data_IF_750785844538
#
_entry.id   IF_750785844538
#
_cell.length_a   1.000
_cell.length_b   1.000
_cell.length_c   1.000
_cell.angle_alpha   90.00
_cell.angle_beta   90.00
_cell.angle_gamma   90.00
#
_symmetry.space_group_name_H-M   'P 1'
#
loop_
_entity.id
_entity.type
_entity.pdbx_description
1 polymer ?
#
# COMPACT_ATOMS: atom_id res chain seq x y z
N UNK A 1 -57.64 -25.71 -12.06
CA UNK A 1 -59.05 -26.63 -11.68
C UNK A 1 -60.03 -26.10 -11.71
N UNK A 2 -60.96 -24.74 -10.60
CA UNK A 2 -61.54 -24.30 -10.46
C UNK A 2 -62.60 -23.44 -11.60
N UNK A 3 -62.05 -22.74 -12.42
CA UNK A 3 -62.23 -22.25 -13.82
C UNK A 3 -62.70 -23.52 -14.35
N UNK A 4 -62.45 -24.50 -15.23
CA UNK A 4 -62.89 -25.68 -15.35
C UNK A 4 -64.41 -26.39 -14.74
N UNK A 5 -64.96 -25.88 -13.40
CA UNK A 5 -65.59 -26.57 -12.33
C UNK A 5 -66.61 -24.99 -12.68
N UNK A 6 -66.79 -23.97 -13.08
CA UNK A 6 -67.47 -23.01 -13.17
C UNK A 6 -68.12 -22.49 -14.51
N UNK A 7 -67.32 -23.32 -15.30
CA UNK A 7 -68.15 -23.62 -16.95
C UNK A 7 -68.18 -21.86 -17.76
N UNK A 8 -67.07 -21.00 -17.03
CA UNK A 8 -67.29 -19.70 -17.74
C UNK A 8 -66.04 -19.29 -18.78
N UNK A 9 -66.70 -18.99 -20.06
CA UNK A 9 -65.38 -18.90 -20.66
C UNK A 9 -63.99 -18.20 -20.61
N UNK A 10 -64.50 -17.15 -19.50
CA UNK A 10 -63.60 -15.84 -19.10
C UNK A 10 -62.94 -16.35 -18.24
N UNK A 11 -63.19 -17.30 -17.16
CA UNK A 11 -62.48 -18.02 -16.30
C UNK A 11 -61.15 -18.25 -17.09
N UNK A 12 -61.60 -19.34 -18.27
CA UNK A 12 -60.85 -20.60 -18.79
C UNK A 12 -59.81 -19.80 -19.68
N UNK A 13 -60.33 -18.43 -20.27
CA UNK A 13 -59.25 -17.72 -21.04
C UNK A 13 -57.96 -17.04 -19.79
N UNK A 14 -58.54 -16.79 -18.65
CA UNK A 14 -57.38 -16.02 -17.78
C UNK A 14 -56.60 -17.16 -17.52
N UNK A 15 -57.23 -18.28 -17.13
CA UNK A 15 -56.28 -19.33 -16.65
C UNK A 15 -55.13 -19.53 -17.46
N UNK A 16 -55.67 -19.94 -19.04
CA UNK A 16 -54.90 -20.11 -19.93
C UNK A 16 -53.83 -19.12 -19.94
N UNK A 17 -53.95 -17.41 -20.28
CA UNK A 17 -53.59 -16.29 -20.42
C UNK A 17 -52.22 -16.84 -18.57
N UNK A 18 -52.74 -16.56 -17.84
CA UNK A 18 -51.56 -17.06 -16.82
C UNK A 18 -51.00 -18.29 -16.89
N UNK A 19 -51.57 -19.41 -17.55
CA UNK A 19 -50.61 -20.66 -17.52
C UNK A 19 -49.47 -19.80 -18.98
N UNK A 20 -49.58 -19.16 -19.83
CA UNK A 20 -49.18 -19.33 -21.23
C UNK A 20 -47.79 -18.00 -20.56
N UNK A 21 -48.19 -16.69 -19.60
CA UNK A 21 -47.16 -16.02 -19.17
C UNK A 21 -46.02 -17.06 -18.02
N UNK A 22 -46.52 -17.69 -17.56
CA UNK A 22 -45.79 -18.85 -16.65
C UNK A 22 -44.95 -19.49 -17.59
N UNK A 23 -44.95 -20.16 -18.71
CA UNK A 23 -44.85 -20.62 -19.78
C UNK A 23 -43.25 -19.73 -20.40
N UNK A 24 -44.17 -18.81 -20.68
CA UNK A 24 -42.89 -17.78 -21.52
C UNK A 24 -41.81 -16.79 -20.84
N UNK A 25 -42.16 -16.82 -19.46
CA UNK A 25 -41.49 -16.43 -17.95
C UNK A 25 -40.64 -17.23 -17.71
N UNK A 26 -40.18 -18.50 -18.10
CA UNK A 26 -39.52 -19.51 -17.50
C UNK A 26 -38.80 -19.54 -18.74
N UNK A 27 -39.29 -19.58 -20.25
CA UNK A 27 -38.38 -19.74 -21.03
C UNK A 27 -37.05 -18.29 -21.55
N UNK A 28 -37.96 -17.18 -20.96
CA UNK A 28 -37.34 -15.83 -20.92
C UNK A 28 -36.05 -15.81 -19.90
N UNK A 29 -36.14 -16.02 -18.61
CA UNK A 29 -35.17 -16.71 -17.81
C UNK A 29 -34.09 -17.70 -18.58
N UNK A 30 -34.91 -18.48 -18.76
CA UNK A 30 -33.68 -19.60 -19.28
C UNK A 30 -32.76 -18.88 -20.81
N UNK A 31 -33.50 -18.53 -21.26
CA UNK A 31 -32.95 -17.75 -22.73
C UNK A 31 -31.58 -16.37 -22.40
N UNK A 32 -32.45 -15.94 -21.44
CA UNK A 32 -31.62 -14.59 -20.32
C UNK A 32 -30.22 -15.25 -20.04
N UNK A 33 -30.28 -16.21 -19.44
CA UNK A 33 -29.31 -16.78 -18.58
C UNK A 33 -28.83 -17.33 -19.77
N UNK A 34 -28.15 -17.64 -20.71
CA UNK A 34 -27.44 -18.19 -22.20
C UNK A 34 -26.71 -17.02 -22.64
N UNK A 35 -27.51 -16.09 -22.90
CA UNK A 35 -27.07 -14.72 -23.89
C UNK A 35 -26.73 -13.42 -23.36
N UNK A 36 -26.68 -13.32 -21.78
CA UNK A 36 -26.47 -12.50 -21.14
C UNK A 36 -25.10 -12.31 -20.91
N UNK A 37 -24.06 -11.90 -21.00
CA UNK A 37 -22.71 -11.28 -20.84
C UNK A 37 -22.63 -10.23 -19.99
N UNK A 38 -21.67 -10.15 -19.46
CA UNK A 38 -21.69 -9.22 -18.32
C UNK A 38 -19.79 -8.94 -18.35
N UNK A 39 -19.23 -7.73 -18.97
CA UNK A 39 -17.90 -7.79 -18.45
C UNK A 39 -17.76 -6.43 -17.74
N UNK A 40 -16.56 -6.50 -16.67
CA UNK A 40 -16.56 -4.96 -15.70
C UNK A 40 -14.77 -4.83 -16.12
N UNK A 41 -14.29 -4.02 -16.17
CA UNK A 41 -12.79 -3.07 -16.52
C UNK A 41 -12.82 -2.21 -15.86
N UNK A 42 -11.52 -1.37 -14.71
CA UNK A 42 -10.99 -0.56 -14.05
C UNK A 42 -10.16 0.31 -15.05
N UNK A 43 -10.67 2.05 -15.12
CA UNK A 43 -10.03 2.51 -15.51
C UNK A 43 -8.43 2.43 -15.35
N UNK A 44 -7.72 2.15 -14.56
CA UNK A 44 -6.14 2.01 -13.91
C UNK A 44 -6.22 0.49 -13.03
N UNK A 45 -4.51 0.10 -13.10
CA UNK A 45 -4.81 -1.18 -12.22
C UNK A 45 -3.96 -0.50 -10.77
N UNK A 46 -3.14 0.86 -10.86
CA UNK A 46 -2.30 1.70 -9.85
C UNK A 46 -3.41 3.17 -9.56
N UNK A 47 -3.54 3.13 -8.60
CA UNK A 47 -3.90 4.80 -8.20
C UNK A 47 -3.33 5.24 -6.90
N UNK A 48 -3.52 6.57 -6.71
CA UNK A 48 -3.33 7.23 -5.38
C UNK A 48 -4.36 6.97 -4.59
N UNK A 49 -3.86 7.03 -3.35
CA UNK A 49 -5.16 7.17 -1.98
C UNK A 49 -5.49 8.45 -2.37
N UNK A 50 -7.50 8.34 -2.44
CA UNK A 50 -8.15 9.38 -2.30
C UNK A 50 -8.63 10.01 -3.59
N UNK A 51 -7.60 9.29 -5.05
CA UNK A 51 -8.27 9.20 -6.24
C UNK A 51 -9.47 8.88 -6.42
N UNK A 52 -10.55 9.34 -7.26
CA UNK A 52 -11.83 8.13 -7.67
C UNK A 52 -11.34 7.51 -8.74
N UNK A 53 -11.56 6.68 -8.72
CA UNK A 53 -11.87 5.35 -10.02
C UNK A 53 -13.19 5.31 -10.10
N UNK A 54 -13.01 4.92 -12.34
CA UNK A 54 -14.17 4.59 -12.71
C UNK A 54 -13.75 3.05 -12.86
N UNK A 55 -15.12 2.47 -12.57
CA UNK A 55 -15.08 0.71 -13.19
C UNK A 55 -16.43 0.77 -14.15
N UNK A 56 -15.73 0.51 -15.99
CA UNK A 56 -16.80 0.49 -16.04
C UNK A 56 -17.43 -1.21 -16.61
N UNK A 57 -18.47 -1.04 -16.40
CA UNK A 57 -19.50 -2.37 -16.47
C UNK A 57 -20.43 -2.12 -18.23
N UNK A 58 -20.51 -3.31 -18.80
CA UNK A 58 -21.11 -3.26 -19.97
C UNK A 58 -21.62 -4.67 -19.77
N UNK A 59 -22.94 -4.00 -20.30
CA UNK A 59 -23.96 -5.78 -20.04
C UNK A 59 -24.52 -5.90 -21.39
N UNK A 60 -24.30 -7.48 -22.30
CA UNK A 60 -24.83 -7.17 -23.35
C UNK A 60 -25.89 -8.58 -23.02
N UNK A 61 -26.68 -8.33 -24.29
CA UNK A 61 -27.50 -9.80 -24.31
C UNK A 61 -27.75 -9.80 -25.66
N UNK A 62 -27.87 -11.22 -26.09
CA UNK A 62 -27.93 -11.54 -27.61
C UNK A 62 -29.35 -12.46 -27.72
N UNK A 63 -29.90 -12.03 -27.12
CA UNK A 63 -31.59 -13.38 -27.00
C UNK A 63 -32.20 -12.71 -27.69
N UNK A 64 -33.23 -12.92 -27.99
CA UNK A 64 -34.39 -12.61 -28.95
C UNK A 64 -35.98 -12.43 -28.30
N UNK A 65 -35.85 -12.95 -26.95
CA UNK A 65 -36.69 -12.51 -25.99
C UNK A 65 -36.35 -11.56 -24.76
N UNK A 66 -37.66 -10.82 -24.48
CA UNK A 66 -37.49 -9.69 -23.99
C UNK A 66 -37.07 -9.90 -22.62
N UNK A 67 -35.98 -9.02 -21.70
CA UNK A 67 -35.48 -9.57 -20.13
C UNK A 67 -36.05 -8.26 -19.34
N UNK A 68 -36.24 -8.93 -18.17
CA UNK A 68 -36.39 -7.60 -17.09
C UNK A 68 -35.14 -6.77 -16.77
N UNK A 69 -35.45 -6.27 -16.00
CA UNK A 69 -34.11 -5.41 -15.27
C UNK A 69 -33.32 -6.09 -15.12
N UNK A 70 -31.96 -6.05 -15.09
CA UNK A 70 -31.04 -6.80 -14.58
C UNK A 70 -30.60 -5.74 -13.37
N UNK A 71 -30.61 -6.50 -12.12
CA UNK A 71 -29.84 -5.83 -11.13
C UNK A 71 -28.28 -6.64 -10.84
N UNK A 72 -26.97 -5.21 -10.74
CA UNK A 72 -25.96 -5.83 -10.87
C UNK A 72 -25.77 -5.74 -9.05
N UNK A 73 -25.18 -5.89 -8.38
CA UNK A 73 -24.96 -6.37 -6.90
C UNK A 73 -23.03 -6.45 -6.51
N UNK A 74 -23.03 -4.83 -6.28
CA UNK A 74 -21.40 -4.24 -6.31
C UNK A 74 -20.87 -4.74 -5.36
N UNK A 75 -19.83 -5.50 -5.46
CA UNK A 75 -19.04 -5.28 -3.52
C UNK A 75 -19.18 -4.29 -2.95
N UNK A 76 -19.17 -4.54 -2.01
CA UNK A 76 -18.90 -3.47 -0.60
C UNK A 76 -17.40 -2.90 -1.10
N UNK A 77 -16.71 -2.00 -0.76
CA UNK A 77 -15.56 -1.02 -0.90
C UNK A 77 -15.26 -0.52 0.43
N UNK A 78 -14.40 -0.15 1.05
CA UNK A 78 -13.96 0.34 2.54
C UNK A 78 -15.20 1.76 2.72
N UNK A 79 -15.57 2.50 1.94
CA UNK A 79 -16.23 3.30 2.10
C UNK A 79 -17.41 3.73 1.33
N UNK A 80 -17.56 2.59 0.09
CA UNK A 80 -19.00 2.73 -0.65
C UNK A 80 -19.75 1.71 -0.37
N UNK A 81 -20.81 1.58 0.31
CA UNK A 81 -21.39 0.48 1.05
C UNK A 81 -21.95 -0.66 -0.47
N UNK A 82 -22.65 -1.78 -0.12
CA UNK A 82 -22.87 -2.51 -1.32
C UNK A 82 -23.96 -2.05 -1.84
N UNK A 83 -24.29 -2.06 -3.26
CA UNK A 83 -25.28 -1.17 -3.87
C UNK A 83 -25.71 -1.97 -4.81
N UNK A 84 -26.91 -1.97 -5.59
CA UNK A 84 -27.78 -2.46 -6.64
C UNK A 84 -27.98 -1.40 -7.54
N UNK A 85 -27.27 -1.93 -8.58
CA UNK A 85 -27.56 -1.25 -9.90
C UNK A 85 -28.43 -1.99 -10.15
N UNK A 86 -29.89 -1.29 -10.71
CA UNK A 86 -30.65 -1.89 -11.93
C UNK A 86 -30.48 -0.71 -13.31
N UNK A 87 -30.59 -2.01 -14.23
CA UNK A 87 -30.66 -1.76 -15.58
C UNK A 87 -32.32 -2.16 -16.23
N UNK A 88 -32.78 -0.70 -16.25
CA UNK A 88 -34.16 -0.75 -16.59
C UNK A 88 -34.25 -1.61 -18.21
N UNK A 89 -33.49 -1.57 -18.62
CA UNK A 89 -33.75 -1.93 -20.48
C UNK A 89 -32.30 -2.00 -21.32
N UNK A 90 -32.49 -3.71 -21.23
CA UNK A 90 -31.30 -4.52 -22.08
C UNK A 90 -31.83 -4.77 -23.55
N UNK A 91 -31.76 -3.51 -24.18
CA UNK A 91 -32.46 -3.82 -25.61
C UNK A 91 -30.92 -4.88 -25.85
N UNK A 92 -31.00 -5.00 -27.58
CA UNK A 92 -29.91 -5.81 -28.25
C UNK A 92 -28.89 -5.17 -28.39
N UNK A 93 -28.43 -3.84 -28.42
CA UNK A 93 -26.90 -2.93 -27.30
C UNK A 93 -26.61 -3.11 -26.27
N UNK A 94 -25.37 -3.05 -26.54
CA UNK A 94 -24.13 -3.00 -25.56
C UNK A 94 -25.01 -1.93 -24.48
N UNK A 95 -25.07 -2.34 -23.62
CA UNK A 95 -25.02 -1.50 -22.22
C UNK A 95 -23.97 -0.69 -21.00
N UNK A 96 -23.53 0.28 -21.02
CA UNK A 96 -22.47 0.63 -20.27
C UNK A 96 -22.48 1.73 -19.16
N UNK A 97 -22.24 1.11 -18.00
CA UNK A 97 -22.47 1.73 -16.93
C UNK A 97 -20.82 1.76 -16.25
N UNK A 98 -21.26 3.51 -15.88
CA UNK A 98 -19.79 3.85 -15.07
C UNK A 98 -20.22 4.28 -13.51
N UNK A 99 -19.62 3.34 -12.90
CA UNK A 99 -19.51 3.33 -11.39
C UNK A 99 -18.11 3.69 -10.56
N UNK A 100 -18.63 5.02 -10.06
CA UNK A 100 -17.54 6.08 -9.04
C UNK A 100 -17.59 5.32 -7.93
N UNK A 101 -16.01 5.13 -7.46
CA UNK A 101 -16.09 5.13 -6.21
C UNK A 101 -14.60 5.55 -5.78
N UNK A 102 -14.23 6.08 -4.62
CA UNK A 102 -12.88 6.74 -3.95
C UNK A 102 -12.33 5.79 -3.62
N UNK A 103 -10.55 5.58 -3.51
CA UNK A 103 -9.82 4.88 -3.29
C UNK A 103 -9.08 5.29 -1.83
N UNK A 104 -9.85 4.98 -0.98
CA UNK A 104 -10.01 5.71 0.63
C UNK A 104 -8.80 5.65 1.26
N UNK A 105 -8.14 4.03 1.43
CA UNK A 105 -6.99 3.37 2.01
C UNK A 105 -6.04 2.47 0.89
N UNK A 106 -5.03 2.61 1.58
CA UNK A 106 -3.58 2.10 0.44
C UNK A 106 -3.58 1.02 0.73
N UNK A 107 -3.49 -0.14 -0.13
CA UNK A 107 -3.60 -1.41 0.04
C UNK A 107 -4.01 -1.76 -1.61
N UNK A 108 -4.23 -3.37 -1.86
CA UNK A 108 -4.62 -4.21 -2.49
C UNK A 108 -6.50 -4.60 -2.56
N UNK A 109 -6.76 -4.07 -3.10
CA UNK A 109 -8.68 -3.99 -2.97
C UNK A 109 -9.01 -4.77 -4.51
N UNK A 110 -9.87 -5.25 -4.47
CA UNK A 110 -10.58 -5.99 -5.39
C UNK A 110 -11.82 -5.70 -5.99
N UNK A 111 -12.26 -4.32 -6.17
CA UNK A 111 -13.49 -3.54 -6.63
C UNK A 111 -14.15 -4.50 -7.51
N UNK A 112 -15.71 -4.59 -7.68
CA UNK A 112 -16.11 -5.19 -8.44
C UNK A 112 -17.71 -5.84 -8.55
N UNK A 113 -18.34 -6.82 -8.97
CA UNK A 113 -19.73 -6.73 -9.25
C UNK A 113 -19.37 -8.49 -8.26
N UNK A 114 -20.23 -8.49 -6.89
CA UNK A 114 -20.11 -9.79 -6.44
C UNK A 114 -20.92 -10.60 -7.12
N UNK A 115 -22.48 -10.38 -7.76
CA UNK A 115 -22.78 -10.82 -8.44
C UNK A 115 -24.22 -10.61 -9.07
N UNK A 116 -24.90 -10.73 -10.59
CA UNK A 116 -26.12 -10.15 -10.89
C UNK A 116 -27.13 -11.00 -11.02
N UNK A 117 -28.67 -10.30 -10.84
CA UNK A 117 -29.50 -11.05 -10.81
C UNK A 117 -30.25 -11.03 -12.18
N UNK A 118 -30.71 -11.79 -12.54
CA UNK A 118 -31.55 -11.62 -13.87
C UNK A 118 -33.22 -12.20 -13.78
N UNK A 119 -33.92 -11.24 -13.49
CA UNK A 119 -34.97 -11.49 -14.01
C UNK A 119 -36.42 -11.83 -14.88
N UNK A 120 -37.81 -12.15 -14.91
CA UNK A 120 -38.28 -12.58 -15.84
C UNK A 120 -39.24 -11.41 -16.15
N UNK A 121 -39.56 -10.62 -16.84
CA UNK A 121 -40.28 -9.43 -17.50
C UNK A 121 -41.95 -9.14 -16.44
N UNK A 122 -42.56 -10.81 -15.93
CA UNK A 122 -43.50 -10.72 -15.21
C UNK A 122 -42.90 -10.64 -13.43
N UNK A 123 -41.42 -11.00 -13.37
CA UNK A 123 -40.73 -11.05 -12.02
C UNK A 123 -41.28 -12.42 -10.79
N UNK A 124 -41.79 -13.45 -11.74
CA UNK A 124 -41.90 -14.82 -11.26
C UNK A 124 -40.57 -15.54 -10.98
N UNK A 125 -39.77 -15.22 -11.55
CA UNK A 125 -38.34 -16.27 -11.77
C UNK A 125 -37.47 -15.34 -11.70
N UNK A 126 -36.45 -15.59 -10.85
CA UNK A 126 -34.83 -14.72 -10.48
C UNK A 126 -33.83 -15.63 -10.50
N UNK A 127 -32.77 -15.07 -11.12
CA UNK A 127 -31.64 -16.03 -11.37
C UNK A 127 -30.30 -15.29 -10.81
N UNK A 128 -29.90 -15.79 -9.93
CA UNK A 128 -28.12 -15.09 -9.62
C UNK A 128 -27.32 -15.79 -9.99
N UNK A 129 -26.25 -15.00 -10.85
CA UNK A 129 -25.18 -15.74 -11.05
C UNK A 129 -23.91 -14.59 -10.84
N UNK A 130 -22.55 -14.97 -10.55
CA UNK A 130 -21.48 -14.55 -10.63
C UNK A 130 -21.09 -14.65 -11.96
N UNK A 131 -20.23 -12.91 -12.18
CA UNK A 131 -20.05 -12.52 -13.45
C UNK A 131 -18.34 -13.51 -14.12
N UNK A 132 -18.26 -13.55 -14.89
CA UNK A 132 -17.37 -14.00 -15.65
C UNK A 132 -16.40 -13.46 -15.58
N UNK A 133 -15.81 -12.71 -14.74
CA UNK A 133 -14.57 -12.18 -14.48
C UNK A 133 -14.82 -11.57 -13.14
N UNK A 134 -13.35 -12.87 -12.04
CA UNK A 134 -13.01 -12.47 -11.18
C UNK A 134 -12.40 -11.28 -10.91
N UNK A 135 -12.92 -10.01 -10.11
CA UNK A 135 -12.68 -8.70 -9.74
C UNK A 135 -10.95 -8.40 -9.97
N UNK A 136 -10.84 -7.44 -10.82
CA UNK A 136 -9.35 -7.09 -11.25
C UNK A 136 -8.48 -6.52 -9.94
N UNK A 137 -7.35 -6.28 -9.42
CA UNK A 137 -6.62 -5.90 -8.23
C UNK A 137 -6.76 -4.44 -8.86
N UNK A 138 -6.95 -3.83 -7.74
CA UNK A 138 -6.91 -2.61 -7.82
C UNK A 138 -5.76 -2.01 -6.68
N UNK A 139 -4.29 -1.73 -7.13
CA UNK A 139 -3.47 -1.25 -6.14
C UNK A 139 -3.71 0.02 -5.72
N UNK A 140 -3.54 0.22 -4.43
CA UNK A 140 -4.12 1.96 -4.13
C UNK A 140 -2.65 2.41 -2.88
N UNK A 141 -1.94 3.30 -3.88
CA UNK A 141 -0.25 3.70 -3.47
C UNK A 141 -0.56 4.66 -2.40
N UNK A 142 -0.05 4.84 -1.38
CA UNK A 142 0.17 5.68 -0.26
C UNK A 142 0.83 7.26 -1.14
N UNK A 143 0.03 8.11 -0.47
CA UNK A 143 0.84 9.80 -1.23
C UNK A 143 1.52 10.22 -0.30
N UNK A 144 2.74 10.52 -0.81
CA UNK A 144 3.83 10.88 0.29
C UNK A 144 3.46 12.47 0.10
N UNK A 145 3.86 13.22 1.96
CA UNK A 145 3.80 13.97 2.15
C UNK A 145 5.11 15.23 2.54
N UNK A 146 5.27 16.40 2.67
CA UNK A 146 5.92 17.16 2.75
C UNK A 146 6.35 16.61 4.67
N UNK A 147 8.00 16.25 4.56
CA UNK A 147 8.74 16.18 6.03
C UNK A 147 9.84 16.96 5.97
N UNK A 148 9.85 16.95 7.22
CA UNK A 148 11.30 17.72 7.17
C UNK A 148 12.50 16.85 7.11
N UNK A 149 13.34 17.47 6.53
CA UNK A 149 15.18 16.68 6.30
C UNK A 149 15.40 15.96 7.87
N UNK A 150 16.05 14.72 7.66
CA UNK A 150 17.07 14.18 8.52
C UNK A 150 18.05 14.87 8.92
N UNK A 151 18.62 15.14 9.65
CA UNK A 151 19.59 15.48 10.40
C UNK A 151 20.68 14.68 10.91
N UNK A 152 21.72 13.84 9.43
CA UNK A 152 22.66 12.62 9.70
C UNK A 152 23.36 13.31 10.94
N UNK A 153 24.38 12.29 11.94
CA UNK A 153 25.36 12.24 12.63
C UNK A 153 26.04 12.47 11.74
N UNK A 154 26.28 13.13 11.54
CA UNK A 154 27.64 13.83 11.07
C UNK A 154 28.49 13.75 12.08
N UNK A 155 29.19 12.31 12.79
CA UNK A 155 29.94 12.57 13.89
C UNK A 155 30.90 13.82 13.72
N UNK A 156 31.40 14.63 14.68
CA UNK A 156 31.87 15.89 14.43
C UNK A 156 32.70 16.22 13.28
N UNK A 157 32.84 15.17 12.25
CA UNK A 157 33.52 15.35 10.92
C UNK A 157 32.46 15.85 9.93
N UNK A 158 32.03 17.24 9.37
CA UNK A 158 31.70 17.68 8.75
C UNK A 158 31.72 17.42 7.07
N UNK A 159 30.93 17.09 6.27
CA UNK A 159 31.28 16.89 4.86
C UNK A 159 32.95 17.31 4.69
N UNK A 160 33.19 18.22 4.92
CA UNK A 160 34.84 18.60 4.60
C UNK A 160 35.83 17.74 5.47
N UNK A 161 35.51 17.22 6.70
CA UNK A 161 36.12 15.70 7.29
C UNK A 161 36.14 14.20 6.48
N UNK A 162 34.28 14.16 6.07
CA UNK A 162 34.76 13.07 5.32
C UNK A 162 35.56 13.27 3.95
N UNK A 163 35.57 14.62 3.17
CA UNK A 163 36.71 14.51 2.18
C UNK A 163 37.71 14.38 2.53
N UNK A 164 38.43 14.96 4.02
CA UNK A 164 39.44 14.73 4.40
C UNK A 164 40.19 13.22 4.99
N UNK A 165 38.80 12.83 5.69
CA UNK A 165 39.02 11.25 5.47
C UNK A 165 39.04 10.39 4.28
N UNK A 166 38.85 10.39 3.19
CA UNK A 166 38.56 10.33 2.10
C UNK A 166 40.79 10.51 1.46
N UNK A 167 41.23 11.26 2.10
CA UNK A 167 42.48 11.44 2.03
C UNK A 167 43.48 10.93 2.93
N UNK A 168 43.11 10.04 3.86
CA UNK A 168 43.66 9.64 4.57
C UNK A 168 44.97 8.64 4.30
N UNK A 169 46.41 8.13 4.11
CA UNK A 169 46.99 7.50 3.56
C UNK A 169 47.18 6.17 4.06
N UNK A 170 46.36 5.84 5.47
CA UNK A 170 46.81 5.00 6.38
C UNK A 170 45.67 3.80 5.79
N UNK A 171 44.97 3.98 5.07
CA UNK A 171 44.02 2.73 5.00
C UNK A 171 43.92 2.58 3.63
N UNK A 172 44.47 1.69 2.57
CA UNK A 172 44.78 1.83 1.27
C UNK A 172 43.81 0.54 1.17
N UNK A 173 42.57 0.13 0.57
CA UNK A 173 41.68 -0.75 0.59
C UNK A 173 42.43 -1.53 -0.66
N UNK A 174 43.10 -0.86 -1.53
CA UNK A 174 43.65 -2.00 -3.00
C UNK A 174 44.58 -1.27 -3.48
N UNK A 175 45.42 -1.95 -4.12
CA UNK A 175 46.44 -1.72 -4.96
C UNK A 175 46.11 -1.98 -6.15
N UNK A 176 46.10 -1.15 -7.32
CA UNK A 176 45.54 -1.68 -8.80
C UNK A 176 47.17 -0.62 -9.98
N UNK A 177 47.41 -1.66 -11.17
CA UNK A 177 47.86 -0.71 -11.72
C UNK A 177 47.34 0.74 -12.59
N UNK A 178 48.41 1.85 -12.83
CA UNK A 178 48.44 3.01 -12.93
C UNK A 178 47.31 3.02 -14.31
N UNK A 179 46.35 3.28 -14.73
CA UNK A 179 45.61 3.95 -16.02
C UNK A 179 46.05 5.80 -16.27
N UNK A 180 45.87 5.83 -17.39
CA UNK A 180 46.17 7.07 -17.54
C UNK A 180 44.87 8.34 -17.80
N UNK A 181 45.10 9.34 -16.35
CA UNK A 181 44.48 10.05 -15.66
C UNK A 181 44.58 9.87 -14.19
N UNK A 182 45.09 8.72 -13.57
CA UNK A 182 45.20 8.79 -12.26
C UNK A 182 45.70 9.69 -11.81
N UNK A 183 45.84 10.38 -10.72
CA UNK A 183 46.62 11.28 -9.93
C UNK A 183 47.80 10.71 -9.56
N UNK A 184 49.00 11.13 -9.94
CA UNK A 184 50.68 11.22 -9.48
C UNK A 184 50.52 10.95 -7.99
N UNK A 185 50.32 11.60 -7.28
CA UNK A 185 49.88 11.22 -6.25
C UNK A 185 49.53 10.34 -5.32
N UNK A 186 48.37 9.51 -6.16
CA UNK A 186 48.10 8.27 -5.12
C UNK A 186 49.23 6.92 -5.61
N UNK A 187 50.71 7.34 -6.37
CA UNK A 187 51.22 6.41 -6.96
C UNK A 187 52.02 5.53 -5.32
N UNK A 188 51.76 4.43 -5.05
CA UNK A 188 52.61 3.68 -4.16
C UNK A 188 54.05 3.10 -4.76
N UNK A 189 55.07 4.18 -4.85
CA UNK A 189 56.41 4.11 -4.97
C UNK A 189 56.50 2.63 -4.53
N UNK A 190 57.07 2.19 -3.39
CA UNK A 190 57.51 0.87 -3.08
C UNK A 190 56.91 -0.23 -3.55
N UNK A 191 55.69 -0.25 -3.96
CA UNK A 191 55.37 -1.37 -4.48
C UNK A 191 54.93 -1.21 -6.08
N UNK A 192 55.00 -0.22 -6.50
CA UNK A 192 55.48 -0.15 -8.30
C UNK A 192 57.02 -0.40 -8.87
N UNK A 193 58.05 -0.34 -7.29
CA UNK A 193 59.12 -0.62 -7.83
C UNK A 193 59.97 -2.13 -7.64
N UNK A 194 58.60 -2.98 -6.54
CA UNK A 194 58.75 -3.94 -6.49
C UNK A 194 58.21 -5.09 -7.66
N UNK A 195 57.27 -4.07 -8.42
CA UNK A 195 56.27 -5.05 -9.45
C UNK A 195 56.77 -4.76 -10.94
N UNK A 196 57.97 -3.46 -10.80
CA UNK A 196 58.19 -3.07 -11.92
C UNK A 196 57.15 -2.37 -13.07
N UNK A 197 56.34 -2.16 -12.47
CA UNK A 197 55.00 -1.28 -13.13
C UNK A 197 54.10 -0.43 -11.86
N UNK A 198 53.49 0.65 -12.23
CA UNK A 198 53.46 1.64 -11.84
C UNK A 198 51.89 1.40 -11.06
N UNK A 199 52.05 1.21 -9.93
CA UNK A 199 51.01 1.07 -9.15
C UNK A 199 50.20 2.00 -8.20
N UNK A 200 49.21 2.20 -8.30
CA UNK A 200 48.42 3.43 -7.74
C UNK A 200 47.68 2.61 -6.35
N UNK A 201 47.33 3.35 -5.48
CA UNK A 201 46.53 3.36 -3.89
C UNK A 201 44.68 3.41 -4.85
N UNK A 202 44.25 2.47 -4.65
CA UNK A 202 42.68 2.64 -4.47
C UNK A 202 42.39 2.48 -3.24
N UNK A 203 41.66 4.43 -2.84
CA UNK A 203 41.22 4.39 -1.77
C UNK A 203 39.82 3.66 -1.68
N UNK A 204 38.69 3.41 -1.01
CA UNK A 204 37.37 3.19 -0.78
C UNK A 204 36.86 4.71 -0.64
N UNK A 205 35.78 4.78 -1.87
CA UNK A 205 35.00 6.21 -1.98
C UNK A 205 34.30 5.78 -0.39
N UNK A 206 34.19 6.58 0.54
CA UNK A 206 33.66 6.31 1.85
C UNK A 206 32.10 6.19 1.53
N UNK A 207 32.21 5.45 1.69
CA UNK A 207 29.86 5.31 1.56
C UNK A 207 29.58 5.90 2.42
N UNK A 208 28.68 6.98 1.86
CA UNK A 208 27.92 8.08 2.85
C UNK A 208 26.78 7.54 3.39
N UNK A 209 26.83 7.51 4.97
CA UNK A 209 26.06 7.16 5.78
C UNK A 209 24.40 7.07 5.06
N UNK A 210 23.98 5.94 5.47
CA UNK A 210 22.42 5.36 5.12
C UNK A 210 21.72 6.10 6.30
N UNK A 211 20.18 6.19 5.66
CA UNK A 211 19.46 6.75 6.67
C UNK A 211 18.56 5.08 6.78
N UNK A 212 18.52 4.37 8.05
CA UNK A 212 18.18 3.38 8.42
C UNK A 212 16.22 3.59 8.32
N UNK A 213 15.45 3.30 7.90
CA UNK A 213 14.02 3.55 8.34
C UNK A 213 13.37 2.19 8.47
N UNK A 214 12.53 2.22 9.93
CA UNK A 214 11.79 1.05 10.70
C UNK A 214 10.36 1.21 10.57
N UNK A 215 9.43 0.50 9.80
CA UNK A 215 8.23 0.62 10.07
C UNK A 215 7.42 0.01 10.82
N UNK A 216 7.19 -0.26 12.18
CA UNK A 216 6.22 -1.29 12.48
C UNK A 216 4.69 -1.52 12.13
N UNK A 217 5.11 -3.12 11.70
CA UNK A 217 3.86 -3.74 10.86
C UNK A 217 2.94 -4.60 11.73
N UNK A 218 3.15 -3.73 12.63
CA UNK A 218 1.83 -5.18 13.79
C UNK A 218 0.73 -4.13 14.12
N UNK A 219 -0.15 -5.38 14.34
CA UNK A 219 -1.68 -4.57 14.10
C UNK A 219 -1.64 -3.14 15.01
N UNK A 220 -1.94 -2.32 14.26
CA UNK A 220 -2.01 -0.80 15.09
C UNK A 220 -2.87 -0.85 16.26
N UNK A 221 -2.38 -0.08 17.35
CA UNK A 221 -3.70 0.21 18.66
C UNK A 221 -4.05 1.57 18.58
N UNK A 222 -5.58 1.34 18.82
CA UNK A 222 -6.28 2.59 18.61
C UNK A 222 -6.11 2.53 20.14
N UNK A 223 -6.27 3.99 20.39
CA UNK A 223 -6.57 4.54 21.30
C UNK A 223 -8.08 4.13 22.53
N UNK A 224 -8.02 4.36 23.54
CA UNK A 224 -9.26 3.63 24.36
C UNK A 224 -10.45 4.89 23.95
N UNK A 225 -11.46 4.43 23.45
CA UNK A 225 -12.93 4.85 23.06
C UNK A 225 -12.81 5.27 21.19
N UNK A 226 -11.80 5.12 20.62
CA UNK A 226 -12.16 4.95 19.65
C UNK A 226 -12.35 3.91 18.94
N UNK A 227 -13.46 4.00 17.32
CA UNK A 227 -14.11 3.30 17.39
C UNK A 227 -13.19 1.98 16.36
N UNK A 228 -13.53 0.76 15.96
CA UNK A 228 -12.47 -0.05 14.89
C UNK A 228 -12.44 0.61 13.27
N UNK A 229 -13.50 0.97 13.23
CA UNK A 229 -13.01 1.79 11.86
C UNK A 229 -12.19 2.74 11.52
N UNK A 230 -11.47 3.02 12.37
CA UNK A 230 -10.59 4.40 12.38
C UNK A 230 -9.02 3.75 12.65
N UNK A 231 -8.50 2.39 12.52
CA UNK A 231 -7.98 1.07 12.06
C UNK A 231 -7.26 1.45 10.79
N UNK A 232 -7.93 1.55 9.74
CA UNK A 232 -7.51 1.88 8.67
C UNK A 232 -7.17 3.43 7.92
N UNK A 233 -6.97 3.74 8.78
CA UNK A 233 -6.61 5.52 8.85
C UNK A 233 -4.82 5.23 9.21
N UNK A 234 -5.09 4.89 10.62
CA UNK A 234 -3.62 4.36 11.28
C UNK A 234 -2.77 3.93 10.44
N UNK A 235 -3.20 2.70 9.60
CA UNK A 235 -2.55 1.70 8.68
C UNK A 235 -2.06 2.89 7.45
N UNK A 236 -2.81 3.75 6.98
CA UNK A 236 -2.51 4.55 6.53
C UNK A 236 -1.76 5.76 6.37
N UNK A 237 -1.64 6.32 7.56
CA UNK A 237 -0.79 6.99 8.07
C UNK A 237 0.79 6.61 8.28
N UNK A 238 0.72 5.43 8.72
CA UNK A 238 2.07 4.49 8.76
C UNK A 238 2.99 4.59 7.64
N UNK A 239 2.10 4.32 6.75
CA UNK A 239 2.66 3.95 5.14
C UNK A 239 3.11 5.13 4.66
N UNK A 240 1.80 6.12 4.50
CA UNK A 240 2.53 7.53 4.05
C UNK A 240 3.57 7.86 4.96
N UNK A 241 3.50 7.93 6.06
CA UNK A 241 4.89 8.66 7.06
C UNK A 241 6.20 7.71 5.90
N UNK A 242 6.13 6.47 6.21
CA UNK A 242 7.11 5.75 5.35
C UNK A 242 7.52 6.44 4.34
N UNK A 243 6.83 6.70 3.48
CA UNK A 243 6.66 6.97 2.10
C UNK A 243 7.54 8.13 2.28
N UNK A 244 6.89 9.11 2.20
CA UNK A 244 7.21 10.34 2.69
C UNK A 244 9.09 10.88 3.17
N UNK A 245 9.19 10.11 4.57
CA UNK A 245 10.61 10.09 4.62
C UNK A 245 11.77 9.20 3.23
N UNK A 246 11.26 8.06 2.99
CA UNK A 246 11.86 7.71 2.01
C UNK A 246 11.94 8.85 0.78
N UNK A 247 10.99 9.60 0.12
CA UNK A 247 10.47 10.15 -0.73
C UNK A 247 11.69 11.66 -0.37
N UNK A 248 11.88 12.09 1.09
CA UNK A 248 12.51 13.32 0.95
C UNK A 248 14.15 13.20 1.15
N UNK A 249 14.28 11.81 1.56
CA UNK A 249 16.06 11.27 1.61
C UNK A 249 16.23 11.31 -0.04
N UNK A 250 15.39 10.27 -0.78
CA UNK A 250 15.74 10.10 -2.19
C UNK A 250 15.83 11.64 -2.82
N UNK A 251 14.95 12.62 -2.55
CA UNK A 251 15.38 13.81 -3.05
C UNK A 251 16.17 14.96 -2.50
N UNK A 252 16.91 14.30 -2.13
CA UNK A 252 18.17 14.91 -1.00
C UNK A 252 19.79 13.82 -2.14
N UNK A 253 19.28 12.96 -2.65
CA UNK A 253 20.21 12.11 -2.80
C UNK A 253 20.90 11.41 -1.92
N UNK A 254 20.48 10.94 -0.99
CA UNK A 254 20.72 10.37 0.75
C UNK A 254 20.34 8.83 0.28
N UNK A 255 21.16 7.64 1.03
CA UNK A 255 21.17 6.79 0.71
C UNK A 255 19.89 5.62 1.54
N UNK A 256 19.35 5.55 1.44
CA UNK A 256 18.13 4.98 2.14
C UNK A 256 18.06 3.36 2.31
N UNK A 257 17.70 2.50 3.49
CA UNK A 257 17.22 1.10 3.43
C UNK A 257 16.45 1.14 4.80
N UNK A 258 15.45 0.68 3.83
CA UNK A 258 14.53 0.22 4.50
C UNK A 258 13.66 -1.38 4.94
N UNK A 259 14.10 -2.19 5.77
CA UNK A 259 13.76 -3.58 5.66
C UNK A 259 12.35 -3.71 5.85
N UNK A 260 11.40 -4.76 5.55
CA UNK A 260 10.34 -4.26 5.11
C UNK A 260 9.57 -5.75 5.52
N UNK A 261 9.20 -5.95 7.02
CA UNK A 261 8.98 -6.97 7.43
C UNK A 261 7.33 -7.57 7.42
N UNK A 262 7.08 -9.08 7.48
CA UNK A 262 5.31 -9.18 6.65
C UNK A 262 5.53 -10.66 5.75
N UNK A 263 4.47 -10.28 4.77
CA UNK A 263 4.20 -11.61 3.68
C UNK A 263 4.91 -11.46 3.34
N UNK A 264 5.82 -11.21 3.01
CA UNK A 264 6.58 -10.83 1.82
C UNK A 264 8.21 -9.83 2.22
N UNK A 265 8.85 -10.26 3.37
CA UNK A 265 10.26 -9.87 3.83
C UNK A 265 10.82 -9.34 2.81
N UNK A 266 11.60 -7.90 2.59
CA UNK A 266 12.04 -7.41 1.50
C UNK A 266 13.19 -6.43 2.10
N UNK A 267 14.48 -6.16 1.68
CA UNK A 267 15.54 -5.14 2.13
C UNK A 267 15.28 -3.83 1.15
N UNK A 268 14.44 -3.01 1.85
CA UNK A 268 14.23 -2.18 0.05
C UNK A 268 15.74 -0.93 0.44
N UNK A 269 16.24 -0.69 -0.69
CA UNK A 269 17.20 0.58 -0.99
C UNK A 269 16.82 1.00 -1.58
N UNK A 270 17.11 2.74 -1.23
CA UNK A 270 17.06 3.87 -2.65
C UNK A 270 17.31 3.72 -3.83
N UNK A 271 18.56 2.62 -4.45
CA UNK A 271 18.54 2.20 -5.70
C UNK A 271 17.55 1.70 -6.35
N UNK A 272 16.52 0.94 -5.92
CA UNK A 272 15.60 0.59 -5.94
C UNK A 272 14.38 1.62 -6.77
N UNK A 273 14.42 3.15 -6.57
CA UNK A 273 13.75 4.04 -6.89
C UNK A 273 11.86 4.30 -5.78
N UNK A 274 11.49 5.03 -5.78
CA UNK A 274 10.72 5.65 -5.25
C UNK A 274 9.30 4.85 -5.78
N UNK A 275 9.36 4.59 -7.04
CA UNK A 275 7.61 3.84 -7.50
C UNK A 275 7.77 2.37 -7.04
N UNK A 276 8.68 1.70 -6.70
CA UNK A 276 8.89 0.35 -6.04
C UNK A 276 8.68 0.66 -4.93
N UNK A 277 8.97 0.93 -3.82
CA UNK A 277 8.83 1.35 -2.51
C UNK A 277 7.20 1.41 -2.22
N UNK A 278 6.48 2.78 -3.09
CA UNK A 278 5.17 2.72 -3.53
C UNK A 278 4.30 1.39 -3.25
N UNK A 279 4.93 0.84 -4.02
CA UNK A 279 4.12 -0.95 -4.28
C UNK A 279 3.98 -1.69 -3.10
N UNK A 280 5.48 -1.70 -2.58
CA UNK A 280 5.60 -3.11 -1.97
C UNK A 280 5.18 -2.14 -0.12
N UNK A 281 4.84 -0.97 -0.33
CA UNK A 281 4.08 -0.46 0.77
C UNK A 281 2.99 -0.60 0.56
N UNK A 282 2.12 -0.54 -0.09
CA UNK A 282 1.00 -0.98 -0.81
C UNK A 282 0.39 -2.20 -0.35
N UNK A 283 1.53 -2.80 -0.67
CA UNK A 283 1.08 -4.46 -0.74
C UNK A 283 1.81 -4.80 0.65
N UNK A 284 1.47 -3.83 1.53
CA UNK A 284 2.25 -4.09 3.31
C UNK A 284 0.81 -4.78 4.05
N UNK A 285 0.78 -5.74 4.82
CA UNK A 285 -0.25 -6.21 6.01
C UNK A 285 0.27 -5.65 7.50
N UNK A 286 -0.87 -4.96 8.11
CA UNK A 286 -0.25 -4.78 9.10
C UNK A 286 -1.07 -5.83 10.12
N UNK A 287 -0.11 -6.98 10.08
CA UNK A 287 -0.83 -8.61 10.65
C UNK A 287 0.63 -9.59 11.65
N UNK A 288 1.40 -8.80 11.84
CA UNK A 288 2.73 -9.51 11.84
C UNK A 288 2.38 -9.48 13.11
N UNK A 289 3.00 -10.76 13.53
CA UNK A 289 2.73 -11.08 15.25
C UNK A 289 4.15 -11.06 16.17
N UNK A 290 5.52 -10.83 15.56
CA UNK A 290 6.70 -10.16 15.71
C UNK A 290 6.71 -9.01 16.45
N UNK A 291 7.21 -9.41 17.50
CA UNK A 291 7.28 -7.78 18.61
C UNK A 291 8.33 -7.19 17.86
N UNK A 292 7.71 -5.95 17.37
CA UNK A 292 8.35 -4.67 16.41
C UNK A 292 9.90 -4.26 16.89
N UNK A 293 9.95 -4.71 18.54
CA UNK A 293 10.90 -4.61 19.33
C UNK A 293 12.26 -5.35 19.19
N UNK A 294 12.22 -6.56 18.75
CA UNK A 294 12.86 -7.57 18.23
C UNK A 294 13.72 -7.27 16.72
N UNK A 295 12.57 -6.59 15.39
CA UNK A 295 13.10 -5.93 14.60
C UNK A 295 13.77 -5.03 15.21
N UNK A 296 13.73 -4.06 15.49
CA UNK A 296 14.15 -2.60 16.03
C UNK A 296 15.72 -3.53 16.71
N UNK A 297 15.88 -4.51 17.46
CA UNK A 297 17.19 -5.12 18.37
C UNK A 297 17.90 -5.86 17.41
N UNK A 298 17.35 -6.62 16.02
CA UNK A 298 18.66 -7.26 15.34
C UNK A 298 19.15 -6.44 14.28
N UNK A 299 18.68 -4.90 13.69
CA UNK A 299 19.26 -3.71 13.06
C UNK A 299 20.24 -2.79 13.75
N UNK A 300 20.09 -3.59 15.24
CA UNK A 300 21.29 -2.78 16.09
C UNK A 300 22.58 -2.90 15.97
N UNK A 301 22.84 -3.99 15.25
CA UNK A 301 24.42 -4.96 15.09
C UNK A 301 24.84 -4.00 13.38
N UNK A 302 23.87 -3.06 12.65
CA UNK A 302 24.28 -2.85 11.29
C UNK A 302 24.25 -1.00 11.49
N UNK A 303 24.14 -0.36 12.59
CA UNK A 303 24.10 0.60 13.18
C UNK A 303 25.58 1.57 12.60
N UNK A 304 26.03 0.76 12.43
CA UNK A 304 27.79 1.42 12.51
C UNK A 304 28.11 1.95 11.03
N UNK A 305 27.27 2.14 10.26
CA UNK A 305 27.27 2.53 8.92
C UNK A 305 26.23 3.78 8.48
N UNK A 306 24.78 4.30 9.51
CA UNK A 306 23.53 4.36 9.82
C UNK A 306 24.03 5.73 9.81
N UNK A 307 23.98 6.44 9.75
CA UNK A 307 23.78 7.89 9.90
C UNK A 307 22.54 8.77 10.68
N UNK A 308 21.56 8.34 10.28
CA UNK A 308 19.99 8.84 10.73
C UNK A 308 19.20 7.43 10.69
N UNK A 309 18.37 7.30 11.91
CA UNK A 309 17.74 6.54 12.15
C UNK A 309 16.30 6.90 12.55
N UNK A 310 14.97 6.50 11.28
CA UNK A 310 13.73 6.51 11.63
C UNK A 310 12.88 5.42 12.26
N UNK A 311 12.59 5.84 13.13
CA UNK A 311 11.10 4.90 14.15
C UNK A 311 9.68 5.56 13.69
N UNK A 312 9.34 4.15 12.74
CA UNK A 312 7.29 5.00 12.49
C UNK A 312 6.31 3.91 13.59
N UNK A 313 6.06 3.95 14.25
CA UNK A 313 4.75 3.24 15.07
C UNK A 313 4.00 3.65 15.64
N UNK A 314 2.70 3.02 15.57
CA UNK A 314 1.40 3.68 16.36
C UNK A 314 1.72 3.35 18.02
N UNK A 315 2.46 2.77 18.43
CA UNK A 315 2.83 2.19 19.82
C UNK A 315 4.36 2.73 20.66
N UNK A 316 4.11 3.22 21.88
CA UNK A 316 5.16 3.46 22.43
C UNK A 316 5.48 2.50 23.93
N UNK A 317 6.22 1.87 23.58
CA UNK A 317 6.34 0.43 25.20
C UNK A 317 7.58 0.81 25.71
N UNK A 318 7.63 0.64 27.14
CA UNK A 318 9.37 0.85 27.84
C UNK A 318 10.30 0.09 27.40
N UNK A 319 9.86 -1.31 26.92
CA UNK A 319 10.92 -1.23 25.86
C UNK A 319 11.74 -1.28 24.45
N UNK A 320 10.80 -1.05 24.10
CA UNK A 320 11.27 -0.24 22.89
C UNK A 320 11.62 1.39 22.79
N UNK A 321 11.21 2.27 23.83
CA UNK A 321 11.54 3.23 24.85
C UNK A 321 13.10 3.48 24.78
N UNK A 322 13.81 1.93 25.23
CA UNK A 322 14.84 1.69 26.03
C UNK A 322 15.88 1.62 24.13
N UNK A 323 15.39 0.29 23.89
CA UNK A 323 16.09 0.37 22.65
C UNK A 323 16.13 1.58 21.47
N UNK A 324 15.30 2.52 21.68
CA UNK A 324 15.69 3.73 20.78
C UNK A 324 17.10 4.61 21.57
N UNK A 325 16.51 5.01 22.89
CA UNK A 325 18.08 5.38 23.34
C UNK A 325 19.31 4.53 23.62
N UNK A 326 18.96 3.25 23.58
CA UNK A 326 20.36 2.95 23.22
C UNK A 326 21.10 3.00 21.53
N UNK A 327 19.82 2.72 20.78
CA UNK A 327 20.22 3.01 19.37
C UNK A 327 20.97 4.52 19.18
N UNK A 328 20.03 5.88 19.78
CA UNK A 328 20.46 7.07 19.93
C UNK A 328 22.15 7.27 20.32
N UNK A 329 22.77 6.29 21.82
CA UNK A 329 23.68 6.58 21.97
C UNK A 329 24.89 5.56 21.29
N UNK A 330 24.61 5.07 20.48
CA UNK A 330 25.53 4.52 19.35
C UNK A 330 25.86 5.16 18.59
N UNK A 331 25.29 6.26 18.19
CA UNK A 331 25.67 7.51 17.31
C UNK A 331 24.87 7.90 16.06
N UNK A 332 24.00 7.09 15.97
CA UNK A 332 22.93 7.90 14.53
C UNK A 332 22.09 9.00 15.28
N UNK A 333 21.75 9.66 14.01
CA UNK A 333 21.16 10.70 15.27
C UNK A 333 19.57 9.99 15.15
N UNK A 334 18.28 10.02 15.77
CA UNK A 334 17.09 8.92 15.58
C UNK A 334 16.22 10.18 15.82
N UNK A 335 14.73 9.83 15.00
CA UNK A 335 13.80 10.37 14.99
C UNK A 335 12.66 9.31 15.35
N UNK A 336 11.93 9.81 15.86
CA UNK A 336 10.01 8.49 15.90
C UNK A 336 9.16 9.61 15.35
N UNK A 337 8.59 8.58 14.70
CA UNK A 337 7.48 9.22 13.90
C UNK A 337 6.02 8.32 15.03
N UNK A 338 5.32 9.17 16.27
CA UNK A 338 4.23 8.43 16.45
C UNK A 338 3.10 8.96 15.99
N UNK A 339 2.71 7.66 15.17
CA UNK A 339 1.50 7.42 14.69
C UNK A 339 0.28 7.43 15.46
N UNK A 340 -0.77 8.72 16.00
CA UNK A 340 -1.73 8.63 16.97
C UNK A 340 -2.72 9.89 16.53
N UNK A 341 -3.95 9.39 16.72
CA UNK A 341 -5.38 10.34 16.82
C UNK A 341 -5.11 11.36 18.34
N UNK A 342 -4.52 10.89 19.11
CA UNK A 342 -4.16 11.60 20.50
C UNK A 342 -3.01 12.16 20.60
N UNK A 343 -2.47 12.84 20.52
CA UNK A 343 -0.69 13.66 20.86
C UNK A 343 -0.49 13.10 21.90
N UNK A 344 -1.81 13.68 22.99
CA UNK A 344 -0.96 14.28 24.40
C UNK A 344 -1.41 13.23 25.20
N UNK A 345 -1.44 11.51 25.31
CA UNK A 345 -1.32 10.56 25.80
C UNK A 345 -1.01 10.47 27.21
N UNK A 346 -1.39 10.62 28.06
CA UNK A 346 -1.05 10.11 29.75
C UNK A 346 0.20 9.00 29.86
N UNK A 347 -0.14 8.08 29.17
CA UNK A 347 0.40 6.99 29.25
C UNK A 347 1.68 6.75 28.75
N UNK A 348 1.71 7.50 27.60
CA UNK A 348 2.73 7.75 26.15
C UNK A 348 3.78 8.74 26.93
N UNK A 349 3.49 9.46 27.47
CA UNK A 349 3.81 11.36 27.78
C UNK A 349 5.11 11.25 28.65
N UNK A 350 5.17 9.89 29.73
CA UNK A 350 6.66 10.15 30.02
C UNK A 350 7.68 9.11 29.39
N UNK A 351 7.11 8.09 28.18
CA UNK A 351 8.38 7.69 28.06
C UNK A 351 8.70 8.66 26.49
N UNK A 352 7.47 9.47 26.35
CA UNK A 352 8.27 10.78 25.21
C UNK A 352 9.24 11.28 25.66
N UNK A 353 8.73 12.14 26.85
CA UNK A 353 10.23 12.70 27.52
C UNK A 353 11.18 12.13 27.93
N UNK A 354 11.53 11.00 28.25
CA UNK A 354 12.63 10.07 28.21
C UNK A 354 13.51 9.99 26.77
N UNK A 355 12.46 10.41 25.92
CA UNK A 355 13.16 9.91 24.36
C UNK A 355 13.74 11.88 24.29
N UNK A 356 12.75 12.65 24.81
CA UNK A 356 13.16 14.10 24.30
C UNK A 356 14.52 14.53 25.16
N UNK A 357 14.64 13.85 26.33
CA UNK A 357 16.18 13.78 27.37
C UNK A 357 17.22 13.10 26.51
N UNK A 358 17.04 12.20 26.06
CA UNK A 358 17.84 11.41 25.41
C UNK A 358 18.54 11.93 24.02
N UNK A 359 17.59 13.48 23.57
CA UNK A 359 17.80 14.15 22.48
C UNK A 359 17.58 13.20 21.22
N UNK A 360 16.52 12.19 21.18
CA UNK A 360 15.62 12.15 20.22
C UNK A 360 14.48 12.93 19.33
N UNK A 361 14.62 13.20 18.70
CA UNK A 361 13.42 14.01 17.76
C UNK A 361 11.79 13.17 17.97
N UNK A 362 10.94 13.38 18.35
CA UNK A 362 9.70 13.09 18.60
C UNK A 362 8.45 14.09 17.89
N UNK A 363 8.10 13.03 16.41
CA UNK A 363 7.03 14.05 16.09
C UNK A 363 6.12 13.12 15.93
N UNK A 364 4.75 13.95 15.99
CA UNK A 364 3.38 13.03 16.03
C UNK A 364 2.47 13.16 14.46
N UNK A 365 1.95 12.11 14.09
CA UNK A 365 1.84 12.19 12.82
C UNK A 365 0.24 11.74 12.71
N UNK A 366 -1.17 13.11 13.27
CA UNK A 366 -2.46 12.80 12.95
C UNK A 366 -2.71 12.09 11.80
N UNK A 367 -3.22 10.50 11.92
CA UNK A 367 -4.21 10.53 10.51
C UNK A 367 -5.36 11.28 9.85
N UNK A 368 -4.94 11.57 8.68
CA UNK A 368 -6.08 12.49 7.60
C UNK A 368 -7.20 11.52 7.55
N UNK A 369 -8.37 11.83 8.10
CA UNK A 369 -9.68 11.40 7.66
C UNK A 369 -10.83 11.18 9.05
N UNK A 370 -10.63 12.21 9.65
CA UNK A 370 -10.94 12.78 10.69
C UNK A 370 -12.66 13.76 10.53
#
# INVERSE_FOLDING_TARGET
LCALSMGNRTYLLISIIIALAWVFSLLSVHSAEKTIQVSSGLSGQKVNRGDVVSMEITVSHKGFLPIAPVALHMRATSNTPAGTIHLTQLGKRRQRVVHKFAADHVGAMFPGMESYTVSDVFGFFKHDRQPDTSGQELLVLPVPFEVEPLTFAAGDMGVETMKRAMEDPSSPADIRAYQQGDPLKRIHWKMSARKREIMVRQFEEPALPDALVLLDTSPPLLSPGLPEDRRPFLCDALLETAASVVACQIRQDNPVRMPLVGDRPMEYSSRMGLPVLLEELARCTFNETEQFERVVMMQLAELRKTGAVVIITTRMTSPLCDLIVRMKRMGPNVRLYLVTFVADDPETAPLVAKLQQAAVEVNYVTPSGS
#
